data_IF_828383542967
#
_entry.id   IF_828383542967
#
_cell.length_a   1.000
_cell.length_b   1.000
_cell.length_c   1.000
_cell.angle_alpha   90.00
_cell.angle_beta   90.00
_cell.angle_gamma   90.00
#
_symmetry.space_group_name_H-M   'P 1'
#
loop_
_entity.id
_entity.type
_entity.pdbx_description
1 polymer ?
#
# COMPACT_ATOMS: atom_id res chain seq x y z
N UNK A 1 8.42 0.38 -26.97
CA UNK A 1 7.59 1.41 -26.66
C UNK A 1 6.37 0.89 -27.41
N UNK A 2 5.17 0.86 -27.43
CA UNK A 2 4.09 0.20 -28.24
C UNK A 2 3.31 1.46 -28.50
N UNK A 3 3.36 2.36 -27.27
CA UNK A 3 2.46 3.51 -28.07
C UNK A 3 2.21 4.60 -26.98
N UNK A 4 2.17 5.96 -27.19
CA UNK A 4 2.16 6.93 -25.82
C UNK A 4 1.11 8.16 -26.78
N UNK A 5 0.27 8.20 -25.30
CA UNK A 5 -0.73 9.56 -25.66
C UNK A 5 -0.29 10.75 -24.62
N UNK A 6 0.04 11.76 -25.11
CA UNK A 6 0.19 13.06 -24.42
C UNK A 6 -0.91 13.75 -24.09
N UNK A 7 -1.60 14.01 -23.07
CA UNK A 7 -2.65 15.04 -22.90
C UNK A 7 -2.56 16.43 -22.41
N UNK A 8 -2.93 17.35 -22.62
CA UNK A 8 -2.75 18.48 -21.91
C UNK A 8 -4.29 18.91 -20.98
N UNK A 9 -4.18 19.32 -19.84
CA UNK A 9 -6.17 19.20 -19.02
C UNK A 9 -5.33 20.71 -18.66
N UNK A 10 -7.13 21.45 -18.39
CA UNK A 10 -7.18 22.59 -17.67
C UNK A 10 -8.18 22.38 -16.56
N UNK A 11 -7.89 22.88 -15.26
CA UNK A 11 -8.57 23.14 -13.98
C UNK A 11 -9.34 24.30 -13.88
N UNK A 12 -10.72 23.91 -13.40
CA UNK A 12 -11.30 25.17 -13.24
C UNK A 12 -11.12 26.18 -12.91
N UNK A 13 -9.61 26.33 -11.62
CA UNK A 13 -9.13 27.31 -10.89
C UNK A 13 -8.07 27.69 -11.31
N UNK A 14 -7.39 27.55 -13.21
CA UNK A 14 -6.17 27.80 -13.27
C UNK A 14 -4.90 27.32 -13.33
N UNK A 15 -4.85 25.80 -12.88
CA UNK A 15 -3.82 24.87 -12.81
C UNK A 15 -3.95 24.26 -14.32
N UNK A 16 -3.09 24.40 -15.07
CA UNK A 16 -2.93 23.56 -15.64
C UNK A 16 -1.68 21.92 -15.59
N UNK A 17 -2.28 21.27 -16.33
CA UNK A 17 -1.39 19.50 -15.88
C UNK A 17 -0.96 19.26 -17.38
N UNK A 18 -0.03 18.78 -17.46
CA UNK A 18 0.78 18.24 -18.94
C UNK A 18 1.10 16.48 -18.10
N UNK A 19 -0.15 15.49 -18.71
CA UNK A 19 0.29 14.23 -18.17
C UNK A 19 0.27 13.35 -19.79
N UNK A 20 1.20 12.26 -19.52
CA UNK A 20 2.09 11.37 -20.38
C UNK A 20 1.69 10.09 -20.21
N UNK A 21 0.53 9.51 -20.45
CA UNK A 21 0.44 8.09 -20.51
C UNK A 21 1.39 7.45 -21.76
N UNK A 22 2.16 6.58 -21.29
CA UNK A 22 3.02 5.59 -22.33
C UNK A 22 2.75 3.77 -22.31
N UNK A 23 2.09 3.47 -22.90
CA UNK A 23 2.42 1.79 -23.04
C UNK A 23 3.67 0.90 -23.91
N UNK A 24 4.39 0.85 -22.87
CA UNK A 24 5.77 0.06 -22.85
C UNK A 24 5.26 -1.10 -23.33
N UNK A 25 6.21 -2.37 -23.48
CA UNK A 25 6.09 -3.35 -24.39
C UNK A 25 6.53 -4.30 -23.18
N UNK A 26 6.36 -5.56 -22.72
CA UNK A 26 6.65 -6.34 -21.74
C UNK A 26 7.94 -6.94 -21.71
N UNK A 27 8.63 -6.61 -22.70
CA UNK A 27 10.36 -6.66 -23.22
C UNK A 27 10.62 -5.77 -22.75
N UNK A 28 10.37 -4.27 -22.43
CA UNK A 28 10.75 -2.70 -22.35
C UNK A 28 11.97 -3.08 -21.31
N UNK A 29 12.75 -2.66 -21.61
CA UNK A 29 14.34 -2.59 -20.22
C UNK A 29 14.52 -1.25 -19.64
N UNK A 30 15.12 -1.84 -18.20
CA UNK A 30 15.13 -0.37 -17.38
C UNK A 30 15.67 0.77 -17.65
N UNK A 31 16.75 0.45 -18.57
CA UNK A 31 17.09 2.01 -19.43
C UNK A 31 15.86 2.47 -20.31
N UNK A 32 15.27 1.90 -20.61
CA UNK A 32 13.63 2.56 -21.81
C UNK A 32 12.89 3.55 -21.03
N UNK A 33 12.51 2.57 -19.69
CA UNK A 33 11.79 3.07 -18.72
C UNK A 33 12.31 4.15 -18.02
N UNK A 34 13.46 4.35 -17.33
CA UNK A 34 14.07 5.84 -16.81
C UNK A 34 14.33 6.86 -18.48
N UNK A 35 14.81 6.58 -19.52
CA UNK A 35 14.75 7.10 -20.66
C UNK A 35 13.20 7.80 -20.79
N UNK A 36 12.08 7.36 -20.82
CA UNK A 36 10.84 7.92 -20.84
C UNK A 36 10.53 8.87 -19.84
N UNK A 37 11.00 8.82 -18.88
CA UNK A 37 11.68 10.06 -17.52
C UNK A 37 12.37 10.98 -18.46
N UNK A 38 13.54 11.10 -18.40
CA UNK A 38 14.16 11.82 -18.91
C UNK A 38 13.97 12.84 -20.26
N UNK A 39 13.23 11.98 -21.44
CA UNK A 39 12.92 12.50 -22.40
C UNK A 39 11.41 13.29 -22.14
N UNK A 40 10.55 12.88 -20.95
CA UNK A 40 9.52 13.78 -20.63
C UNK A 40 9.69 15.12 -19.94
N UNK A 41 10.69 14.90 -19.17
CA UNK A 41 11.62 15.95 -18.23
C UNK A 41 11.97 17.15 -19.30
N UNK A 42 12.50 17.21 -20.27
CA UNK A 42 13.50 18.19 -20.69
C UNK A 42 12.37 18.40 -22.30
N UNK A 43 11.35 18.07 -22.59
CA UNK A 43 10.28 18.55 -23.25
C UNK A 43 9.56 19.55 -23.36
N UNK A 44 9.45 20.29 -24.23
CA UNK A 44 8.92 21.48 -24.41
C UNK A 44 7.50 21.68 -24.14
N UNK A 45 6.94 22.15 -23.02
CA UNK A 45 5.39 22.49 -23.17
C UNK A 45 5.50 24.12 -23.75
N UNK A 46 4.05 24.22 -24.04
CA UNK A 46 3.43 25.03 -24.51
C UNK A 46 3.66 26.39 -23.29
N UNK A 47 3.63 27.52 -23.51
CA UNK A 47 4.32 28.68 -22.27
C UNK A 47 3.43 28.61 -21.60
N UNK A 48 2.26 28.36 -21.72
CA UNK A 48 1.00 28.69 -20.39
C UNK A 48 0.98 27.41 -19.84
N UNK A 49 1.71 25.67 -19.95
CA UNK A 49 2.10 24.68 -19.18
C UNK A 49 3.45 24.85 -18.32
N UNK A 50 4.03 26.05 -18.55
CA UNK A 50 5.32 25.53 -18.02
C UNK A 50 5.80 26.52 -16.45
N UNK A 51 4.45 27.11 -15.85
CA UNK A 51 4.55 27.01 -14.41
C UNK A 51 3.79 25.78 -13.78
N UNK A 52 3.64 24.77 -14.17
CA UNK A 52 2.39 23.54 -13.32
C UNK A 52 3.82 22.30 -13.41
N UNK A 53 2.52 21.25 -12.93
CA UNK A 53 2.80 19.82 -12.68
C UNK A 53 3.13 18.87 -13.95
N UNK A 54 3.74 18.41 -14.64
CA UNK A 54 3.70 17.14 -15.15
C UNK A 54 3.43 15.91 -14.29
N UNK A 55 2.71 15.22 -15.08
CA UNK A 55 2.04 13.47 -14.87
C UNK A 55 2.77 12.99 -15.71
N UNK A 56 3.37 11.29 -15.14
CA UNK A 56 4.28 10.42 -16.09
C UNK A 56 2.98 9.30 -15.56
N UNK A 57 2.62 8.27 -16.24
CA UNK A 57 2.14 7.45 -16.43
C UNK A 57 2.40 6.37 -17.40
N UNK A 58 3.23 5.22 -16.90
CA UNK A 58 3.84 4.08 -17.48
C UNK A 58 3.25 3.13 -17.34
N UNK A 59 2.67 1.83 -18.35
CA UNK A 59 1.98 0.96 -18.00
C UNK A 59 2.45 0.18 -18.91
N UNK A 60 2.47 -1.17 -18.13
CA UNK A 60 2.92 -3.10 -19.02
C UNK A 60 1.64 -3.26 -19.04
N UNK A 61 1.54 -4.44 -19.41
CA UNK A 61 0.36 -5.08 -19.48
C UNK A 61 -0.49 -5.49 -17.74
N UNK A 62 0.17 -5.74 -16.91
CA UNK A 62 0.14 -5.91 -15.79
C UNK A 62 0.72 -5.01 -14.54
N UNK A 63 1.37 -4.12 -14.70
CA UNK A 63 2.01 -3.36 -13.89
C UNK A 63 2.46 -1.93 -14.67
N UNK A 64 2.57 -0.95 -13.34
CA UNK A 64 2.65 0.51 -13.86
C UNK A 64 3.74 1.36 -12.86
N UNK A 65 4.21 1.91 -13.38
CA UNK A 65 4.57 3.16 -13.06
C UNK A 65 4.64 4.55 -12.99
N UNK A 66 3.94 5.33 -11.93
CA UNK A 66 3.65 6.74 -11.64
C UNK A 66 4.03 8.05 -10.92
N UNK A 67 4.59 9.38 -11.85
CA UNK A 67 5.08 9.87 -11.00
C UNK A 67 4.75 11.92 -11.40
N UNK A 68 5.26 12.69 -10.95
CA UNK A 68 4.54 13.95 -11.22
C UNK A 68 5.87 14.51 -10.50
N UNK A 69 6.35 15.90 -11.38
CA UNK A 69 7.08 16.79 -10.80
C UNK A 69 6.30 17.97 -11.56
N UNK A 70 7.10 19.22 -10.84
CA UNK A 70 6.75 20.52 -11.57
C UNK A 70 7.93 20.72 -12.58
N UNK A 71 7.47 21.49 -13.66
CA UNK A 71 8.47 21.68 -14.69
C UNK A 71 9.64 22.35 -14.59
N UNK A 72 10.91 22.07 -15.00
CA UNK A 72 12.22 22.64 -14.41
C UNK A 72 12.98 21.40 -13.28
N UNK A 73 11.82 20.72 -12.81
CA UNK A 73 12.00 20.41 -11.39
C UNK A 73 13.42 19.37 -11.47
N UNK A 74 14.18 18.73 -10.54
CA UNK A 74 15.28 17.78 -10.63
C UNK A 74 14.46 15.96 -10.59
N UNK A 75 14.49 15.02 -12.06
CA UNK A 75 13.73 14.50 -11.92
C UNK A 75 14.84 12.87 -11.98
N UNK A 76 15.98 13.40 -11.17
CA UNK A 76 16.93 12.25 -11.06
C UNK A 76 16.28 11.01 -10.33
N UNK A 77 15.97 10.81 -8.91
CA UNK A 77 15.08 10.18 -8.47
C UNK A 77 14.43 9.59 -9.04
N UNK A 78 13.17 9.94 -9.67
CA UNK A 78 12.23 9.67 -10.53
C UNK A 78 12.69 8.74 -11.72
N UNK A 79 13.69 9.31 -12.70
CA UNK A 79 14.22 7.94 -13.41
C UNK A 79 15.08 6.86 -13.16
N UNK A 80 15.30 7.21 -11.43
CA UNK A 80 16.01 6.17 -11.00
C UNK A 80 14.92 5.43 -10.40
N UNK A 81 13.78 5.50 -10.27
CA UNK A 81 12.71 4.54 -9.73
C UNK A 81 12.04 4.44 -11.24
N UNK A 82 11.79 4.84 -11.84
CA UNK A 82 11.33 4.03 -13.59
C UNK A 82 12.10 2.97 -13.38
N UNK A 83 13.90 3.15 -13.45
CA UNK A 83 14.75 1.62 -13.79
C UNK A 83 14.25 0.89 -12.79
N UNK A 84 14.23 1.19 -11.98
CA UNK A 84 14.31 0.49 -10.67
C UNK A 84 13.01 -0.47 -10.49
N UNK A 85 11.78 0.15 -10.80
CA UNK A 85 10.74 -0.54 -11.11
C UNK A 85 10.69 -1.10 -12.04
N UNK A 86 11.14 -1.17 -13.26
CA UNK A 86 11.54 -2.05 -14.50
C UNK A 86 12.57 -2.95 -14.38
N UNK A 87 13.19 -2.99 -13.69
CA UNK A 87 13.91 -4.01 -13.14
C UNK A 87 13.15 -5.13 -12.28
N UNK A 88 12.45 -4.77 -11.31
CA UNK A 88 11.78 -5.36 -10.62
C UNK A 88 10.22 -6.23 -11.16
N UNK A 89 9.96 -5.69 -11.89
CA UNK A 89 8.43 -6.30 -13.32
C UNK A 89 9.50 -7.20 -13.76
N UNK A 90 10.81 -6.52 -14.54
CA UNK A 90 11.48 -7.90 -15.40
C UNK A 90 11.65 -9.30 -14.66
N UNK A 91 12.42 -8.85 -13.52
CA UNK A 91 12.26 -10.26 -12.51
C UNK A 91 10.96 -11.19 -12.55
N UNK A 92 9.37 -11.13 -13.00
CA UNK A 92 8.85 -11.35 -13.27
C UNK A 92 8.40 -12.30 -11.59
N UNK A 93 8.06 -11.43 -10.79
CA UNK A 93 7.70 -11.55 -9.30
C UNK A 93 6.33 -12.57 -9.30
N UNK A 94 5.56 -12.41 -10.25
CA UNK A 94 4.54 -13.23 -10.19
C UNK A 94 3.21 -12.62 -9.82
N UNK A 95 3.36 -11.23 -9.68
CA UNK A 95 2.34 -10.39 -9.06
C UNK A 95 2.23 -8.97 -9.61
N UNK A 96 1.50 -8.20 -9.74
CA UNK A 96 1.73 -6.96 -9.96
C UNK A 96 2.45 -6.06 -9.35
N UNK A 97 2.87 -5.15 -9.68
CA UNK A 97 4.25 -4.14 -9.46
C UNK A 97 3.63 -2.82 -9.70
N UNK A 98 2.99 -1.83 -8.71
CA UNK A 98 2.52 -0.59 -8.98
C UNK A 98 4.09 0.54 -8.41
N UNK A 99 4.13 1.52 -9.22
CA UNK A 99 4.89 2.05 -8.33
C UNK A 99 4.89 3.69 -8.71
N UNK A 100 4.68 4.49 -7.03
CA UNK A 100 3.81 5.92 -7.72
C UNK A 100 5.35 6.40 -6.71
N UNK A 101 6.27 7.22 -7.34
CA UNK A 101 7.07 8.66 -6.82
C UNK A 101 5.97 9.98 -7.24
N UNK A 102 6.27 10.86 -6.63
CA UNK A 102 5.38 12.22 -6.16
C UNK A 102 3.81 12.39 -5.84
N UNK A 103 3.50 13.20 -5.38
CA UNK A 103 2.02 13.55 -4.88
C UNK A 103 0.86 13.69 -5.77
N UNK A 104 -0.46 13.35 -5.44
CA UNK A 104 -1.62 13.31 -5.97
C UNK A 104 -1.38 14.52 -6.82
N UNK A 105 -2.35 14.73 -8.21
CA UNK A 105 -2.71 16.12 -9.12
C UNK A 105 -2.67 17.23 -8.45
N UNK A 106 -2.85 17.40 -6.98
CA UNK A 106 -3.20 19.23 -6.72
C UNK A 106 -2.08 19.56 -6.19
N UNK A 107 -1.33 20.65 -7.15
CA UNK A 107 -0.43 21.31 -6.73
C UNK A 107 -0.16 21.78 -5.11
N UNK A 108 1.49 21.58 -4.69
CA UNK A 108 1.54 22.31 -3.63
C UNK A 108 1.74 22.05 -2.83
N UNK A 109 1.81 20.55 -2.55
CA UNK A 109 2.26 19.19 -1.24
C UNK A 109 3.66 18.59 -2.02
N UNK A 110 4.55 18.86 -1.58
CA UNK A 110 5.71 17.49 -1.23
C UNK A 110 4.96 16.16 -1.40
N UNK A 111 4.77 15.62 -2.35
CA UNK A 111 3.68 14.22 -2.11
C UNK A 111 4.18 13.44 -1.09
N UNK A 112 3.09 12.56 -0.66
CA UNK A 112 3.62 11.47 0.16
C UNK A 112 5.22 10.75 -0.29
N UNK A 113 5.93 10.32 0.44
CA UNK A 113 7.34 9.36 -0.22
C UNK A 113 6.77 8.51 -1.18
N UNK A 114 8.08 8.24 -1.74
CA UNK A 114 7.46 6.90 -3.23
C UNK A 114 7.05 5.67 -2.29
N UNK A 115 6.26 5.27 -2.98
CA UNK A 115 5.08 4.15 -2.77
C UNK A 115 5.44 3.07 -3.70
N UNK A 116 5.52 2.09 -3.05
CA UNK A 116 5.58 1.00 -3.78
C UNK A 116 4.44 -0.20 -3.44
N UNK A 117 3.48 -0.12 -4.32
CA UNK A 117 2.54 -1.66 -4.56
C UNK A 117 2.93 -2.82 -4.94
N UNK A 118 2.79 -4.30 -4.31
CA UNK A 118 2.80 -5.63 -4.72
C UNK A 118 1.57 -5.87 -5.06
N UNK A 119 0.61 -6.43 -5.85
CA UNK A 119 -0.56 -6.43 -5.76
C UNK A 119 -0.67 -7.86 -6.76
N UNK A 120 -1.90 -8.85 -6.02
CA UNK A 120 -2.00 -10.26 -6.56
C UNK A 120 -3.06 -9.93 -7.81
N UNK A 121 -2.08 -10.53 -8.43
CA UNK A 121 -2.06 -10.69 -10.46
C UNK A 121 -3.53 -10.84 -10.68
N UNK A 122 -4.89 -11.53 -9.64
CA UNK A 122 -6.08 -12.30 -9.95
C UNK A 122 -6.97 -11.52 -9.23
N UNK A 123 -6.63 -10.26 -8.72
CA UNK A 123 -7.04 -9.87 -7.48
C UNK A 123 -7.90 -10.37 -5.99
N UNK A 124 -7.56 -11.78 -5.97
CA UNK A 124 -8.34 -12.94 -5.76
C UNK A 124 -7.42 -14.05 -5.01
N UNK A 125 -6.14 -13.91 -5.61
CA UNK A 125 -5.29 -14.84 -5.29
C UNK A 125 -3.68 -14.18 -3.97
N UNK A 126 -4.11 -13.70 -3.17
CA UNK A 126 -3.20 -13.18 -1.77
C UNK A 126 -2.23 -14.27 -2.07
N UNK A 127 -1.88 -15.24 -2.34
CA UNK A 127 -0.45 -16.20 -2.26
C UNK A 127 0.24 -15.72 -3.48
N UNK A 128 0.14 -15.01 -4.48
CA UNK A 128 0.86 -14.41 -5.40
C UNK A 128 1.57 -13.38 -4.92
N UNK A 129 0.76 -12.27 -4.25
CA UNK A 129 1.48 -11.05 -3.52
C UNK A 129 2.52 -11.30 -2.89
N UNK A 130 2.72 -12.65 -1.96
CA UNK A 130 2.92 -12.92 -0.84
C UNK A 130 3.80 -13.55 -1.56
N UNK A 131 4.13 -14.36 -2.28
CA UNK A 131 5.29 -15.18 -2.88
C UNK A 131 5.97 -14.27 -3.73
N UNK A 132 5.73 -13.28 -4.61
CA UNK A 132 5.97 -12.15 -4.87
C UNK A 132 6.87 -10.97 -4.27
N UNK A 133 6.40 -10.32 -2.99
CA UNK A 133 7.27 -9.95 -1.77
C UNK A 133 8.46 -10.47 -1.56
N UNK A 134 8.32 -11.99 -1.40
CA UNK A 134 9.31 -12.82 -0.53
C UNK A 134 10.69 -12.74 -1.99
N UNK A 135 10.19 -12.90 -3.23
CA UNK A 135 11.07 -12.92 -4.00
C UNK A 135 11.50 -11.42 -3.97
N UNK A 136 10.98 -10.27 -4.60
CA UNK A 136 11.37 -9.15 -4.39
C UNK A 136 12.80 -8.94 -3.17
N UNK A 137 12.37 -9.10 -2.10
CA UNK A 137 12.44 -8.73 -0.74
C UNK A 137 14.30 -9.51 -0.60
N UNK A 138 14.41 -10.84 -1.58
CA UNK A 138 15.59 -11.90 -1.74
C UNK A 138 16.48 -10.99 -2.69
N UNK A 139 16.18 -10.70 -3.93
CA UNK A 139 16.29 -9.87 -4.91
C UNK A 139 16.50 -8.67 -5.36
N UNK A 140 15.89 -7.84 -4.35
CA UNK A 140 16.16 -6.23 -4.05
C UNK A 140 15.94 -6.06 -2.68
N UNK A 141 17.29 -6.43 -1.93
CA UNK A 141 17.21 -6.25 -0.85
C UNK A 141 17.54 -4.66 -0.27
N UNK A 142 18.06 -3.98 -1.15
CA UNK A 142 18.12 -2.37 -1.25
C UNK A 142 16.91 -1.51 -1.06
N UNK A 143 15.73 -2.48 -1.49
CA UNK A 143 14.53 -1.76 -1.46
C UNK A 143 13.80 -1.55 -0.03
N UNK A 144 13.96 -2.88 0.91
CA UNK A 144 13.62 -2.79 2.12
C UNK A 144 13.76 -1.11 2.73
N UNK A 145 13.95 -0.46 2.64
CA UNK A 145 13.78 1.19 2.75
C UNK A 145 12.81 2.29 2.18
N UNK A 146 12.22 1.43 1.38
CA UNK A 146 11.36 2.17 0.47
C UNK A 146 9.40 1.69 1.38
N UNK A 147 8.70 2.50 0.89
CA UNK A 147 7.32 2.45 1.56
C UNK A 147 6.40 1.57 0.66
N UNK A 148 6.11 0.46 1.28
CA UNK A 148 5.65 -1.19 0.52
C UNK A 148 4.58 -1.47 0.74
N UNK A 149 3.34 -1.33 -0.05
CA UNK A 149 2.29 -2.26 0.42
C UNK A 149 2.34 -3.62 -0.60
N UNK A 150 1.85 -4.87 0.13
CA UNK A 150 1.44 -5.96 -0.40
C UNK A 150 0.00 -5.85 -0.45
N UNK A 151 -0.88 -6.23 -1.52
CA UNK A 151 -2.46 -6.10 -1.58
C UNK A 151 -2.98 -7.15 -2.32
N UNK A 152 -3.91 -7.43 -2.07
CA UNK A 152 -4.75 -8.20 -2.90
C UNK A 152 -5.37 -7.88 -3.77
N UNK A 153 -5.07 -6.58 -4.62
CA UNK A 153 -5.34 -6.55 -5.52
C UNK A 153 -5.29 -4.45 -5.67
N UNK A 154 -5.15 -4.36 -6.76
CA UNK A 154 -4.61 -2.56 -7.38
C UNK A 154 -5.71 -2.83 -8.92
N UNK A 155 -6.21 -1.53 -8.90
CA UNK A 155 -7.45 -0.94 -9.96
C UNK A 155 -7.43 0.75 -9.87
N UNK A 156 -7.25 1.15 -10.85
CA UNK A 156 -6.84 2.59 -11.02
C UNK A 156 -6.40 3.90 -10.12
N UNK A 157 -5.06 2.77 -9.94
CA UNK A 157 -4.63 3.83 -8.67
C UNK A 157 -4.64 3.42 -7.24
N UNK A 158 -5.70 3.04 -7.15
CA UNK A 158 -6.27 2.64 -5.69
C UNK A 158 -6.05 0.69 -5.14
N UNK A 159 -5.57 0.53 -4.07
CA UNK A 159 -5.92 -0.77 -3.79
C UNK A 159 -7.18 -1.13 -3.57
N UNK A 160 -7.55 -2.49 -4.20
CA UNK A 160 -8.93 -3.05 -4.02
C UNK A 160 -8.34 -4.34 -3.03
N UNK A 161 -9.47 -3.99 -1.50
CA UNK A 161 -9.42 -5.30 -0.67
C UNK A 161 -8.40 -5.14 0.05
N UNK A 162 -7.68 -6.20 0.52
CA UNK A 162 -6.46 -5.67 1.63
C UNK A 162 -5.45 -5.57 1.72
N UNK A 163 -4.99 -4.67 2.36
CA UNK A 163 -3.32 -4.67 2.52
C UNK A 163 -2.53 -5.24 3.60
N UNK A 164 -1.12 -5.32 3.16
CA UNK A 164 -0.44 -5.28 4.51
C UNK A 164 0.77 -4.10 4.50
N UNK A 165 1.28 -3.08 4.92
CA UNK A 165 2.50 -2.40 4.73
C UNK A 165 2.53 -1.82 6.32
N UNK A 166 3.53 -0.53 5.89
CA UNK A 166 4.22 0.01 7.36
C UNK A 166 3.19 1.05 7.60
N UNK A 167 2.90 1.50 9.05
CA UNK A 167 1.88 2.19 9.80
C UNK A 167 2.61 3.72 9.41
N UNK A 168 1.37 4.66 8.95
CA UNK A 168 1.98 6.00 8.15
C UNK A 168 1.98 6.74 9.27
N UNK A 169 1.73 6.31 10.62
CA UNK A 169 1.61 7.42 12.03
C UNK A 169 2.72 7.74 12.91
N UNK A 170 3.83 6.88 12.08
CA UNK A 170 5.03 6.75 12.99
C UNK A 170 6.83 6.39 12.47
N UNK A 171 5.99 6.43 11.08
CA UNK A 171 7.27 5.76 9.76
C UNK A 171 8.83 6.32 10.43
N UNK A 172 9.76 5.88 11.05
CA UNK A 172 11.43 5.98 10.86
C UNK A 172 12.11 4.70 10.41
N UNK A 173 11.17 3.35 10.39
CA UNK A 173 12.18 2.26 10.15
C UNK A 173 11.36 0.88 9.02
N UNK A 174 11.51 2.13 7.95
CA UNK A 174 10.70 0.67 6.78
C UNK A 174 11.76 -0.53 6.72
N UNK A 175 11.16 -1.57 6.69
CA UNK A 175 11.72 -3.06 6.33
C UNK A 175 10.65 -3.93 5.34
N UNK A 176 11.06 -4.54 4.89
CA UNK A 176 10.43 -5.39 4.38
C UNK A 176 9.27 -6.34 5.75
N UNK A 177 8.21 -6.95 4.86
CA UNK A 177 7.14 -7.95 6.43
C UNK A 177 8.30 -8.93 5.93
N UNK A 178 8.08 -9.79 6.89
CA UNK A 178 8.73 -11.10 7.46
C UNK A 178 7.38 -12.09 6.87
N UNK A 179 8.27 -13.32 6.79
CA UNK A 179 7.18 -14.85 6.31
C UNK A 179 6.43 -14.96 7.25
N UNK A 180 6.22 -14.94 8.89
CA UNK A 180 5.22 -14.93 9.37
C UNK A 180 3.91 -13.95 9.00
N UNK A 181 4.63 -12.55 8.74
CA UNK A 181 3.55 -11.43 8.53
C UNK A 181 2.38 -11.51 7.09
N UNK A 182 3.43 -11.88 6.20
CA UNK A 182 3.00 -12.40 5.06
C UNK A 182 1.77 -13.66 5.49
N UNK A 183 2.36 -14.83 5.70
CA UNK A 183 1.82 -15.85 6.10
C UNK A 183 0.13 -15.58 7.18
N UNK A 184 0.56 -14.20 8.09
CA UNK A 184 -0.75 -14.05 8.61
C UNK A 184 -1.78 -13.30 8.11
N UNK A 185 -0.84 -12.36 6.83
CA UNK A 185 -2.28 -11.84 6.04
C UNK A 185 -2.51 -12.28 4.94
N UNK A 186 -2.27 -13.32 4.36
CA UNK A 186 -2.73 -14.52 3.37
C UNK A 186 -4.01 -15.13 4.11
N UNK A 187 -3.25 -15.57 5.38
CA UNK A 187 -4.82 -15.99 6.15
C UNK A 187 -5.69 -15.30 6.12
N UNK A 188 -5.88 -14.30 6.85
CA UNK A 188 -6.83 -12.83 7.46
C UNK A 188 -7.43 -12.67 5.95
N UNK A 189 -6.60 -13.21 4.88
CA UNK A 189 -8.02 -12.82 3.33
C UNK A 189 -8.25 -13.83 3.05
N UNK A 190 -8.30 -15.06 3.61
CA UNK A 190 -8.14 -16.25 2.32
C UNK A 190 -9.39 -17.39 3.73
N UNK A 191 -9.14 -17.09 5.01
CA UNK A 191 -9.92 -18.36 5.47
C UNK A 191 -10.72 -17.74 6.67
N UNK A 192 -11.47 -17.07 6.08
CA UNK A 192 -12.22 -16.43 6.64
C UNK A 192 -14.27 -16.59 6.92
N UNK A 193 -14.76 -16.89 7.88
CA UNK A 193 -16.15 -17.52 8.01
C UNK A 193 -16.77 -16.17 7.04
N UNK A 194 -16.83 -15.14 6.91
CA UNK A 194 -17.39 -14.09 6.67
C UNK A 194 -16.49 -12.49 5.72
N UNK A 195 -16.94 -11.82 5.13
CA UNK A 195 -16.19 -10.51 5.33
C UNK A 195 -16.41 -9.64 6.18
N UNK A 196 -15.25 -8.99 6.73
CA UNK A 196 -15.11 -7.65 7.45
C UNK A 196 -14.47 -6.95 7.68
N UNK A 197 -14.19 -5.39 7.89
CA UNK A 197 -13.68 -4.57 8.32
C UNK A 197 -12.64 -4.60 9.71
N UNK A 198 -11.16 -4.76 9.42
CA UNK A 198 -9.96 -4.87 10.57
C UNK A 198 -9.01 -3.99 10.28
N UNK A 199 -8.64 -3.21 11.34
CA UNK A 199 -7.17 -2.65 11.29
C UNK A 199 -6.47 -3.24 12.43
N UNK A 200 -5.45 -3.80 12.15
CA UNK A 200 -4.69 -5.07 12.60
C UNK A 200 -2.91 -4.35 12.57
N UNK A 201 -2.73 -4.04 13.88
CA UNK A 201 -1.29 -2.67 14.18
C UNK A 201 -0.34 -3.89 15.24
N UNK A 202 0.36 -4.13 14.52
CA UNK A 202 1.56 -4.86 15.35
C UNK A 202 2.16 -4.32 15.94
N UNK A 203 3.11 -4.11 17.05
CA UNK A 203 4.41 -3.25 17.49
C UNK A 203 5.00 -4.16 17.80
N UNK A 204 6.71 -4.31 17.70
CA UNK A 204 7.42 -5.49 17.99
C UNK A 204 9.13 -4.54 17.68
N UNK A 205 9.58 -4.31 18.88
CA UNK A 205 8.73 -4.88 20.56
C UNK A 205 8.30 -3.78 21.11
N UNK A 206 7.83 -4.57 21.88
CA UNK A 206 6.90 -3.13 22.71
C UNK A 206 7.26 -2.15 23.32
N UNK A 207 6.46 -1.03 23.93
CA UNK A 207 6.81 0.38 24.48
C UNK A 207 7.40 1.22 23.39
N UNK A 208 8.87 0.97 22.32
CA UNK A 208 9.38 1.76 22.07
C UNK A 208 8.72 2.16 20.38
N UNK A 209 9.14 3.21 20.43
CA UNK A 209 8.95 3.74 18.36
C UNK A 209 9.39 2.48 17.66
N UNK A 210 8.48 1.42 17.29
CA UNK A 210 8.95 0.44 16.96
C UNK A 210 8.12 -0.24 15.99
N UNK A 211 8.49 -0.29 14.45
CA UNK A 211 7.92 -1.17 13.93
C UNK A 211 6.40 -2.17 13.74
N UNK A 212 5.80 -0.83 12.95
CA UNK A 212 4.34 -1.39 12.52
C UNK A 212 3.83 -2.35 11.41
N UNK A 213 3.24 -3.50 11.55
CA UNK A 213 2.88 -4.22 10.71
C UNK A 213 0.92 -3.66 10.38
N UNK A 214 0.85 -2.78 9.54
CA UNK A 214 -0.75 -2.18 9.30
C UNK A 214 -0.83 -3.46 8.06
N UNK A 215 -1.65 -4.09 9.09
CA UNK A 215 -2.75 -5.25 7.80
C UNK A 215 -3.84 -4.33 8.23
N UNK A 216 -4.60 -3.80 7.12
CA UNK A 216 -5.71 -3.18 6.89
C UNK A 216 -6.15 -4.70 6.00
N UNK A 217 -7.70 -4.89 6.51
CA UNK A 217 -8.58 -5.76 5.65
C UNK A 217 -9.46 -5.09 5.45
N UNK A 218 -10.00 -4.29 3.95
CA UNK A 218 -11.19 -3.79 3.91
C UNK A 218 -12.18 -4.70 3.30
N UNK A 219 -13.49 -4.95 3.56
CA UNK A 219 -14.20 -6.16 2.75
C UNK A 219 -14.84 -4.82 1.57
N UNK A 220 -15.55 -5.79 1.01
CA UNK A 220 -16.41 -4.90 0.03
C UNK A 220 -17.37 -3.90 0.65
N UNK A 221 -18.10 -2.99 -0.35
CA UNK A 221 -18.84 -2.15 -0.17
C UNK A 221 -19.89 -2.37 0.54
N UNK A 222 -20.94 -1.88 1.39
CA UNK A 222 -22.42 -2.33 1.66
C UNK A 222 -23.13 -3.46 2.64
N UNK A 223 -21.93 -3.93 3.18
CA UNK A 223 -22.43 -5.49 4.21
C UNK A 223 -22.60 -4.66 5.33
N UNK A 224 -23.28 -5.36 6.21
CA UNK A 224 -23.69 -4.94 7.67
C UNK A 224 -22.99 -6.18 8.02
N UNK A 225 -22.04 -5.79 9.66
CA UNK A 225 -21.04 -6.75 10.38
C UNK A 225 -21.93 -6.44 11.45
N UNK A 226 -22.55 -7.82 11.71
CA UNK A 226 -23.01 -7.79 13.44
C UNK A 226 -21.94 -7.98 14.60
N UNK A 227 -22.79 -7.89 15.63
CA UNK A 227 -21.50 -7.92 17.29
C UNK A 227 -21.50 -9.20 17.15
N UNK A 228 -22.21 -10.17 16.95
CA UNK A 228 -21.93 -11.59 17.07
C UNK A 228 -20.91 -11.68 15.70
N UNK A 229 -20.54 -11.61 14.99
CA UNK A 229 -19.82 -11.71 13.60
C UNK A 229 -18.29 -11.41 14.08
N UNK A 230 -17.86 -10.41 14.90
CA UNK A 230 -17.66 -9.64 15.26
C UNK A 230 -16.74 -10.56 16.55
N UNK A 231 -17.60 -11.01 17.70
CA UNK A 231 -16.99 -12.14 18.89
C UNK A 231 -16.94 -13.12 18.22
N UNK A 232 -17.28 -13.81 17.06
CA UNK A 232 -16.58 -15.55 16.55
C UNK A 232 -15.31 -14.98 15.57
N UNK A 233 -15.25 -13.81 14.68
CA UNK A 233 -13.97 -13.67 14.23
C UNK A 233 -12.83 -13.12 15.45
N UNK A 234 -12.93 -12.34 16.05
CA UNK A 234 -12.23 -12.31 17.44
C UNK A 234 -12.01 -13.32 18.06
N UNK A 235 -12.61 -14.57 18.21
CA UNK A 235 -12.51 -15.67 18.80
C UNK A 235 -11.42 -16.62 18.13
N UNK A 236 -11.27 -16.52 16.78
CA UNK A 236 -10.55 -17.19 15.61
C UNK A 236 -8.56 -15.91 15.60
N UNK A 237 -9.24 -14.71 15.06
CA UNK A 237 -7.99 -14.12 15.14
C UNK A 237 -7.61 -13.85 16.71
N UNK A 238 -7.48 -13.36 17.33
CA UNK A 238 -6.97 -13.25 19.03
C UNK A 238 -6.19 -14.54 19.07
N UNK A 239 -6.47 -15.45 19.13
CA UNK A 239 -5.46 -16.79 19.79
C UNK A 239 -4.13 -16.75 18.86
N UNK A 240 -4.22 -16.53 17.79
CA UNK A 240 -3.33 -16.40 16.64
C UNK A 240 -2.50 -15.39 16.53
N UNK A 241 -3.13 -14.19 17.12
CA UNK A 241 -1.95 -13.06 17.26
C UNK A 241 -1.36 -12.90 18.40
N UNK A 242 -2.01 -13.54 19.71
CA UNK A 242 -1.43 -13.34 20.49
C UNK A 242 -0.20 -14.43 20.97
N UNK A 243 0.53 -15.23 19.95
CA UNK A 243 1.25 -16.16 19.61
C UNK A 243 2.54 -15.39 19.62
N UNK A 244 2.33 -14.29 18.96
CA UNK A 244 3.39 -13.29 18.61
C UNK A 244 4.72 -12.87 19.47
N UNK A 245 4.27 -12.81 20.61
CA UNK A 245 4.87 -12.09 21.87
C UNK A 245 4.82 -10.62 21.43
N UNK A 246 4.27 -9.59 20.30
CA UNK A 246 4.26 -8.57 19.93
C UNK A 246 3.02 -8.06 20.83
N UNK A 247 2.98 -6.62 20.76
CA UNK A 247 1.53 -5.60 21.19
C UNK A 247 0.98 -5.42 19.72
N UNK A 248 -0.66 -6.14 19.87
CA UNK A 248 -1.27 -6.09 18.85
C UNK A 248 -2.72 -4.82 19.08
N UNK A 249 -2.83 -4.42 18.25
CA UNK A 249 -3.81 -3.05 18.31
C UNK A 249 -4.90 -4.30 17.29
N UNK A 250 -5.92 -4.22 17.58
CA UNK A 250 -6.84 -4.99 17.08
C UNK A 250 -8.42 -4.75 16.84
N UNK A 251 -8.49 -4.03 15.54
CA UNK A 251 -10.38 -3.38 15.83
C UNK A 251 -10.56 -3.74 14.44
N UNK A 252 -11.61 -4.12 14.82
CA UNK A 252 -12.83 -4.39 13.96
C UNK A 252 -14.22 -3.17 14.02
N UNK A 253 -14.00 -2.86 12.59
CA UNK A 253 -15.53 -1.87 12.21
C UNK A 253 -16.32 -2.26 11.27
N UNK A 254 -17.70 -1.57 11.45
CA UNK A 254 -19.31 -2.05 11.11
C UNK A 254 -19.26 -0.35 10.38
N UNK A 255 -19.83 -0.38 9.37
CA UNK A 255 -20.53 0.42 8.66
C UNK A 255 -21.72 1.63 9.56
N UNK A 256 -22.39 1.68 10.90
CA UNK A 256 -23.03 1.81 11.85
C UNK A 256 -21.86 2.36 12.68
N UNK A 257 -20.91 2.64 13.06
CA UNK A 257 -20.17 3.35 13.76
C UNK A 257 -19.64 2.24 14.94
N UNK A 258 -20.07 0.67 14.95
CA UNK A 258 -19.43 -0.27 15.72
C UNK A 258 -17.99 -0.41 15.43
N UNK A 259 -18.11 -0.44 16.77
CA UNK A 259 -16.25 -0.31 16.69
C UNK A 259 -16.46 -1.82 18.13
N UNK A 260 -14.85 -2.36 17.46
CA UNK A 260 -14.81 -3.89 18.32
C UNK A 260 -13.04 -3.99 18.47
N UNK A 261 -12.57 -3.67 19.69
CA UNK A 261 -11.32 -3.43 20.06
C UNK A 261 -11.07 -3.86 21.11
N UNK A 262 -9.52 -4.52 20.60
CA UNK A 262 -8.83 -5.36 21.80
C UNK A 262 -7.13 -5.28 21.80
N UNK A 263 -6.40 -4.87 23.02
CA UNK A 263 -5.16 -4.79 22.53
C UNK A 263 -4.23 -5.97 23.29
N UNK A 264 -3.73 -6.79 22.71
CA UNK A 264 -3.10 -8.04 22.52
C UNK A 264 -1.35 -7.30 23.42
N UNK A 265 -1.69 -8.03 24.46
CA UNK A 265 0.27 -7.67 25.03
C UNK A 265 0.64 -6.46 25.65
N UNK A 266 -0.33 -5.04 25.62
CA UNK A 266 -0.16 -3.95 26.10
C UNK A 266 -1.38 -3.82 26.95
N UNK A 267 -0.83 -2.17 27.64
CA UNK A 267 -1.57 -1.70 28.25
C UNK A 267 -2.82 -0.44 27.81
N UNK A 268 -4.15 -0.21 27.78
CA UNK A 268 -4.38 0.28 27.13
C UNK A 268 -5.13 1.23 27.39
N UNK A 269 -5.15 2.42 26.88
CA UNK A 269 -5.60 3.74 27.17
C UNK A 269 -6.80 4.07 28.35
N UNK A 270 -6.57 5.09 29.42
CA UNK A 270 -6.94 5.36 30.56
C UNK A 270 -8.78 5.51 29.64
N UNK A 271 -9.86 5.32 29.94
CA UNK A 271 -11.19 5.95 29.96
C UNK A 271 -11.34 5.00 28.48
N UNK A 272 -10.74 4.62 27.63
CA UNK A 272 -11.65 3.98 26.47
C UNK A 272 -12.49 3.00 26.80
N UNK A 273 -13.45 3.60 25.52
CA UNK A 273 -14.61 2.65 26.17
C UNK A 273 -14.21 1.13 25.39
N UNK A 274 -15.09 0.68 25.68
CA UNK A 274 -15.02 -0.94 25.32
C UNK A 274 -16.60 -1.74 24.98
N UNK A 275 -16.84 -1.78 23.97
CA UNK A 275 -18.14 -2.45 23.73
C UNK A 275 -18.69 -3.90 24.38
N UNK A 276 -19.78 -3.87 24.78
CA UNK A 276 -19.89 -5.13 25.32
C UNK A 276 -19.91 -6.59 25.15
N UNK A 277 -19.46 -6.59 23.65
CA UNK A 277 -18.99 -7.71 22.97
C UNK A 277 -17.59 -8.28 22.94
N UNK A 278 -16.72 -6.56 23.38
CA UNK A 278 -15.55 -7.15 23.18
C UNK A 278 -14.97 -7.59 24.32
N UNK A 279 -15.36 -7.19 25.95
CA UNK A 279 -15.31 -7.23 27.34
C UNK A 279 -14.80 -8.58 27.45
N UNK A 280 -15.47 -9.80 27.06
CA UNK A 280 -14.44 -10.98 27.38
C UNK A 280 -13.34 -10.93 26.82
N UNK A 281 -12.95 -10.61 25.69
CA UNK A 281 -11.50 -10.56 24.90
C UNK A 281 -10.73 -9.79 25.76
N UNK A 282 -11.49 -8.03 26.09
CA UNK A 282 -10.49 -7.30 26.68
C UNK A 282 -9.99 -7.91 28.41
N UNK A 283 -10.82 -8.87 28.67
CA UNK A 283 -10.25 -9.72 29.63
C UNK A 283 -9.26 -10.67 30.25
N UNK A 284 -9.45 -11.28 28.31
CA UNK A 284 -8.47 -12.50 28.24
C UNK A 284 -7.05 -11.82 27.62
N UNK A 285 -7.32 -10.70 27.17
CA UNK A 285 -6.02 -10.32 26.15
C UNK A 285 -5.58 -9.30 26.78
N UNK A 286 -6.11 -7.96 27.17
CA UNK A 286 -5.69 -7.02 27.79
C UNK A 286 -4.88 -7.40 29.09
N UNK A 287 -3.30 -7.37 29.11
CA UNK A 287 -2.64 -7.30 30.22
C UNK A 287 -1.70 -6.59 30.69
N UNK A 288 -2.04 -5.41 31.33
CA UNK A 288 -0.74 -5.06 32.05
C UNK A 288 0.04 -6.14 33.28
#
# INVERSE_FOLDING_TARGET
MADASHTFQYHRYGDYSSGLDVRLKDDATAPQAEAVVRVMATQQLPPQYRGDSTVLKMVRMTDSYFASWRFGGDTTRKAEAANTWARVSASRPGAEIHWSDGGTFAADVEGPAEKVIVAASSGTEPSSATAAMRKIAGEFPELAARDWTVASGYHDLSIVGSSLGPDSSTSRRTRFPSDSELELWEWLVTDQPFPYFADIRVYDPPGVGGRTLGVAILPPAGEVFSAEQAAQLAGQHLPRLARSGAVVEYTLRGHQGFRFEVLVGGCPDPGRKVSAEAEPFVRLYERC
#
